data_IF_865112151528
#
_entry.id   IF_865112151528
#
_cell.length_a   1.000
_cell.length_b   1.000
_cell.length_c   1.000
_cell.angle_alpha   90.00
_cell.angle_beta   90.00
_cell.angle_gamma   90.00
#
_symmetry.space_group_name_H-M   'P 1'
#
loop_
_entity.id
_entity.type
_entity.pdbx_description
1 polymer ?
#
# COMPACT_ATOMS: atom_id res chain seq x y z
N UNK A 1 29.41 1.12 -6.85
CA UNK A 1 28.62 0.31 -6.70
C UNK A 1 29.30 -1.05 -6.07
N UNK A 2 30.14 -2.00 -7.14
CA UNK A 2 30.02 -3.08 -5.89
C UNK A 2 31.26 -3.12 -5.04
N UNK A 3 32.11 -1.68 -4.66
CA UNK A 3 32.51 -1.55 -3.69
C UNK A 3 31.79 -1.58 -2.58
N UNK A 4 30.76 -0.50 -2.32
CA UNK A 4 29.62 0.08 -1.50
C UNK A 4 28.67 -1.07 -0.93
N UNK A 5 28.28 -2.31 -1.80
CA UNK A 5 26.95 -2.52 -1.81
C UNK A 5 27.21 -4.79 -2.14
N UNK A 6 28.85 -4.49 -2.17
CA UNK A 6 29.35 -6.04 -2.44
C UNK A 6 28.67 -6.22 -3.79
N UNK A 7 27.23 -6.58 -4.06
CA UNK A 7 26.69 -7.01 -5.12
C UNK A 7 25.61 -6.73 -5.99
N UNK A 8 25.14 -6.97 -6.50
CA UNK A 8 23.61 -6.28 -7.40
C UNK A 8 22.30 -7.12 -6.54
N UNK A 9 22.38 -8.14 -5.79
CA UNK A 9 21.13 -8.38 -5.44
C UNK A 9 21.45 -8.26 -3.98
N UNK A 10 22.47 -7.89 -3.19
CA UNK A 10 22.68 -6.99 -2.02
C UNK A 10 22.49 -5.39 -2.06
N UNK A 11 22.44 -4.45 -3.18
CA UNK A 11 21.95 -3.47 -4.05
C UNK A 11 20.52 -3.20 -3.61
N UNK A 12 19.83 -4.33 -5.00
CA UNK A 12 18.55 -4.61 -4.44
C UNK A 12 17.64 -4.40 -3.88
N UNK A 13 18.35 -5.56 -2.93
CA UNK A 13 17.23 -5.67 -0.98
C UNK A 13 17.65 -4.59 -0.18
N UNK A 14 18.48 -4.10 -0.15
CA UNK A 14 19.16 -2.65 0.36
C UNK A 14 18.09 -1.73 -0.28
N UNK A 15 18.10 -1.32 -1.39
CA UNK A 15 16.91 -0.41 -2.29
C UNK A 15 15.28 -0.49 -2.10
N UNK A 16 15.26 -2.15 -1.59
CA UNK A 16 13.74 -2.47 -1.29
C UNK A 16 13.49 -2.08 0.16
N UNK A 17 14.32 -2.26 0.95
CA UNK A 17 14.41 -2.06 2.33
C UNK A 17 14.07 -0.48 2.69
N UNK A 18 14.86 0.19 2.12
CA UNK A 18 14.41 1.75 1.86
C UNK A 18 13.61 2.24 1.36
N UNK A 19 12.68 1.88 0.83
CA UNK A 19 11.46 2.13 -0.25
C UNK A 19 10.48 1.79 0.76
N UNK A 20 10.46 0.59 1.53
CA UNK A 20 9.53 0.00 2.19
C UNK A 20 9.90 1.25 3.31
N UNK A 21 10.59 1.27 3.89
CA UNK A 21 10.92 2.47 5.14
C UNK A 21 10.10 3.85 4.56
N UNK A 22 10.50 4.23 3.66
CA UNK A 22 9.83 5.47 2.76
C UNK A 22 8.45 5.54 2.57
N UNK A 23 7.81 4.45 2.16
CA UNK A 23 6.57 4.22 1.95
C UNK A 23 5.82 3.88 3.22
N UNK A 24 6.48 3.25 4.14
CA UNK A 24 4.90 3.08 5.41
C UNK A 24 5.25 4.10 6.37
N UNK A 25 6.03 5.16 5.43
CA UNK A 25 6.10 5.87 6.86
C UNK A 25 5.04 6.96 5.88
N UNK A 26 4.87 7.37 4.95
CA UNK A 26 3.81 8.06 3.93
C UNK A 26 2.13 7.66 4.29
N UNK A 27 2.23 6.69 4.42
CA UNK A 27 0.78 5.09 4.46
C UNK A 27 0.69 5.75 6.15
N UNK A 28 1.63 5.95 6.87
CA UNK A 28 1.59 5.68 8.62
C UNK A 28 0.94 7.37 8.66
N UNK A 29 1.74 8.42 7.99
CA UNK A 29 1.44 10.05 8.71
C UNK A 29 0.33 10.43 7.47
N UNK A 30 -0.33 9.59 6.35
CA UNK A 30 -1.93 10.01 6.38
C UNK A 30 -3.01 9.49 7.10
N UNK A 31 -2.85 8.29 7.79
CA UNK A 31 -3.64 7.80 8.76
C UNK A 31 -3.57 8.32 10.09
N UNK A 32 -2.30 8.87 10.74
CA UNK A 32 -2.52 9.66 11.75
C UNK A 32 -3.22 10.73 11.89
N UNK A 33 -3.68 11.60 10.88
CA UNK A 33 -3.87 12.58 10.41
C UNK A 33 -5.43 12.62 11.70
N UNK A 34 -5.30 13.48 12.18
CA UNK A 34 -6.28 13.97 13.26
C UNK A 34 -7.72 14.39 12.01
N UNK A 35 -8.86 13.98 12.65
CA UNK A 35 -9.97 13.72 12.00
C UNK A 35 -10.77 12.24 11.91
N UNK A 36 -11.59 12.36 11.24
CA UNK A 36 -12.15 11.36 10.46
C UNK A 36 -11.19 10.34 9.70
N UNK A 37 -11.26 9.05 10.36
CA UNK A 37 -10.66 7.75 9.23
C UNK A 37 -10.65 7.45 8.36
N UNK A 38 -12.03 7.81 8.25
CA UNK A 38 -12.99 7.56 6.58
C UNK A 38 -12.37 8.37 6.10
N UNK A 39 -12.27 10.31 6.37
CA UNK A 39 -12.06 10.71 5.28
C UNK A 39 -10.11 10.58 5.51
N UNK A 40 -9.48 10.04 6.12
CA UNK A 40 -7.83 10.02 6.31
C UNK A 40 -7.96 8.68 4.96
N UNK A 41 -8.33 7.56 4.50
CA UNK A 41 -8.25 6.41 4.22
C UNK A 41 -8.74 6.92 2.52
N UNK A 42 -9.61 7.53 2.46
CA UNK A 42 -10.04 7.93 1.37
C UNK A 42 -9.42 8.87 0.72
N UNK A 43 -8.39 9.39 1.23
CA UNK A 43 -7.35 10.84 0.96
C UNK A 43 -6.04 10.03 0.56
N UNK A 44 -5.64 8.70 1.57
CA UNK A 44 -4.77 7.81 1.05
C UNK A 44 -5.05 7.64 -0.41
N UNK A 45 -5.90 7.00 -0.81
CA UNK A 45 -6.17 5.94 -1.96
C UNK A 45 -6.43 6.74 -3.06
N UNK A 46 -6.86 8.28 -3.02
CA UNK A 46 -6.65 9.46 -4.07
C UNK A 46 -5.55 10.05 -3.88
N UNK A 47 -4.75 10.29 -2.75
CA UNK A 47 -2.98 10.80 -3.21
C UNK A 47 -2.63 9.48 -4.31
N UNK A 48 -3.16 8.28 -3.56
CA UNK A 48 -2.13 6.51 -4.38
C UNK A 48 -2.38 6.98 -6.41
N UNK A 49 -3.79 7.51 -6.39
CA UNK A 49 -4.19 7.39 -7.67
C UNK A 49 -3.77 8.60 -8.55
N UNK A 50 -3.78 10.00 -7.93
CA UNK A 50 -2.59 10.75 -8.16
C UNK A 50 -1.47 10.47 -8.53
N UNK A 51 -0.61 9.99 -7.47
CA UNK A 51 0.08 9.74 -8.05
C UNK A 51 0.59 8.51 -9.03
N UNK A 52 0.06 7.42 -9.39
CA UNK A 52 -0.05 6.64 -9.87
C UNK A 52 -0.49 7.47 -11.75
N UNK A 53 -0.98 7.88 -11.51
CA UNK A 53 -1.28 8.66 -13.10
C UNK A 53 0.04 9.87 -12.89
N UNK A 54 0.76 10.03 -12.21
CA UNK A 54 2.41 11.14 -12.16
C UNK A 54 3.14 9.93 -13.33
N UNK A 55 3.92 10.73 -14.10
CA UNK A 55 5.33 9.85 -14.88
C UNK A 55 6.36 9.15 -13.85
N UNK A 56 6.34 9.61 -12.77
CA UNK A 56 7.01 8.97 -11.74
C UNK A 56 6.52 7.98 -11.19
N UNK A 57 4.92 7.70 -11.10
CA UNK A 57 3.95 6.66 -10.43
C UNK A 57 3.78 5.78 -11.46
N UNK A 58 3.84 5.96 -12.67
CA UNK A 58 3.79 4.39 -13.32
C UNK A 58 4.70 3.22 -13.36
N UNK A 59 5.80 3.52 -13.02
CA UNK A 59 6.85 2.57 -12.03
C UNK A 59 5.90 1.23 -11.33
N UNK A 60 4.75 2.18 -10.52
CA UNK A 60 4.01 1.31 -9.60
C UNK A 60 4.79 0.86 -8.01
N UNK A 61 4.71 0.22 -7.39
CA UNK A 61 5.02 -0.48 -6.02
C UNK A 61 6.39 -1.13 -6.03
N UNK A 62 7.19 -0.51 -5.31
CA UNK A 62 8.26 -1.42 -5.90
C UNK A 62 8.30 -2.73 -4.92
N UNK A 63 7.46 -2.86 -3.85
CA UNK A 63 7.24 -4.08 -2.91
C UNK A 63 6.18 -4.81 -4.08
N UNK A 64 5.24 -4.59 -4.44
CA UNK A 64 4.24 -4.96 -5.26
C UNK A 64 5.06 -5.78 -6.35
N UNK A 65 5.94 -5.22 -6.94
CA UNK A 65 6.57 -5.51 -8.30
C UNK A 65 7.41 -6.67 -7.74
N UNK A 66 8.05 -6.60 -7.00
CA UNK A 66 9.18 -7.55 -6.63
C UNK A 66 8.12 -8.48 -6.27
N UNK A 67 7.27 -8.76 -5.18
CA UNK A 67 6.51 -9.38 -4.89
C UNK A 67 5.76 -10.31 -5.99
N UNK A 68 5.41 -9.73 -7.10
CA UNK A 68 5.16 -10.35 -8.25
C UNK A 68 6.29 -10.88 -9.46
N UNK A 69 7.53 -10.76 -9.52
CA UNK A 69 7.99 -11.31 -10.29
C UNK A 69 9.35 -12.13 -9.22
N UNK A 70 9.53 -11.70 -7.91
CA UNK A 70 10.74 -12.61 -7.49
C UNK A 70 10.56 -13.41 -6.42
N UNK A 71 9.12 -13.11 -5.83
CA UNK A 71 9.39 -13.81 -4.24
C UNK A 71 8.57 -15.77 -4.57
N UNK A 72 7.96 -15.71 -6.07
CA UNK A 72 8.33 -17.09 -6.23
C UNK A 72 9.79 -18.33 -6.11
N UNK A 73 11.04 -17.56 -6.61
CA UNK A 73 11.88 -17.67 -6.83
C UNK A 73 13.30 -17.04 -5.98
N UNK A 74 12.68 -16.03 -5.22
CA UNK A 74 14.25 -15.58 -4.29
C UNK A 74 13.50 -15.66 -3.08
N UNK A 75 13.76 -16.61 -1.86
CA UNK A 75 13.64 -16.48 -0.40
C UNK A 75 13.42 -15.11 0.09
N UNK A 76 15.05 -14.63 -0.17
CA UNK A 76 15.01 -13.22 1.12
C UNK A 76 14.06 -12.02 0.21
N UNK A 77 13.69 -12.03 -1.23
CA UNK A 77 12.40 -10.92 -1.84
C UNK A 77 11.45 -11.46 -1.04
N UNK A 78 10.71 -12.76 -0.82
CA UNK A 78 9.24 -13.31 -0.33
C UNK A 78 9.84 -13.02 1.14
N UNK A 79 10.33 -13.17 1.77
CA UNK A 79 10.26 -12.63 3.53
C UNK A 79 10.24 -11.46 3.45
N UNK A 80 10.93 -10.56 2.42
CA UNK A 80 10.76 -8.76 2.50
C UNK A 80 9.09 -8.71 2.38
N UNK A 81 8.46 -9.22 1.16
CA UNK A 81 7.36 -8.86 0.63
C UNK A 81 6.86 -9.07 1.45
N UNK A 82 6.57 -10.57 2.31
CA UNK A 82 5.41 -10.80 3.29
C UNK A 82 5.22 -9.71 4.72
N UNK A 83 6.50 -9.31 4.91
CA UNK A 83 6.74 -8.48 6.07
C UNK A 83 6.24 -7.17 5.92
N UNK A 84 6.11 -6.89 4.69
CA UNK A 84 5.68 -5.75 4.30
C UNK A 84 4.62 -6.02 4.35
N UNK A 85 3.25 -7.06 3.86
CA UNK A 85 2.21 -7.14 3.99
C UNK A 85 2.11 -7.10 5.41
N UNK A 86 2.31 -7.63 5.88
CA UNK A 86 1.94 -8.01 7.28
C UNK A 86 1.93 -6.92 8.24
N UNK A 87 3.09 -5.72 7.87
CA UNK A 87 3.13 -4.43 8.05
C UNK A 87 1.80 -3.50 8.03
N UNK A 88 2.05 -3.87 6.84
CA UNK A 88 0.75 -3.15 6.05
C UNK A 88 -0.58 -3.36 6.83
N UNK A 89 -1.05 -4.85 6.99
CA UNK A 89 -2.03 -5.29 7.57
C UNK A 89 -2.32 -4.72 9.24
N UNK A 90 -1.02 -4.59 10.17
CA UNK A 90 -1.39 -3.95 11.06
C UNK A 90 -1.58 -2.53 11.31
N UNK A 91 -1.00 -1.75 10.07
CA UNK A 91 -0.86 -0.40 10.29
C UNK A 91 -2.31 -0.13 10.00
N UNK A 92 -2.99 -0.74 9.26
CA UNK A 92 -4.20 -0.61 8.32
C UNK A 92 -5.67 -1.32 9.21
N UNK A 93 -5.42 -2.48 9.94
CA UNK A 93 -5.96 -2.76 11.23
C UNK A 93 -6.48 -1.50 12.22
N UNK A 94 -4.70 -0.92 13.02
CA UNK A 94 -4.97 -0.14 13.61
C UNK A 94 -5.61 1.31 13.75
N UNK A 95 -5.83 1.47 12.28
CA UNK A 95 -6.04 2.82 11.81
C UNK A 95 -7.74 2.63 12.00
N UNK A 96 -8.09 0.85 11.38
CA UNK A 96 -9.89 0.91 11.47
C UNK A 96 -10.12 1.16 12.72
N UNK A 97 -9.63 0.29 13.75
CA UNK A 97 -9.96 0.03 15.21
C UNK A 97 -9.83 1.08 15.85
N UNK A 98 -9.14 2.19 15.83
CA UNK A 98 -8.90 3.82 16.25
C UNK A 98 -10.55 4.53 15.32
N UNK A 99 -10.69 4.48 14.16
CA UNK A 99 -11.68 5.19 13.94
C UNK A 99 -13.31 4.37 14.28
N UNK A 100 -13.04 3.26 14.47
CA UNK A 100 -13.90 2.12 14.56
C UNK A 100 -14.57 2.55 16.02
N UNK A 101 -13.45 2.99 16.87
CA UNK A 101 -13.63 3.48 18.45
C UNK A 101 -14.21 5.02 18.14
N UNK A 102 -13.76 5.69 17.08
CA UNK A 102 -14.35 6.93 17.25
C UNK A 102 -15.60 7.25 16.97
N UNK A 103 -16.51 6.30 16.33
CA UNK A 103 -17.69 6.11 15.02
C UNK A 103 -17.86 6.62 13.69
N UNK A 104 -16.66 6.39 13.24
CA UNK A 104 -16.39 6.32 11.81
C UNK A 104 -16.99 5.10 10.98
N UNK A 105 -17.25 3.94 11.56
CA UNK A 105 -16.83 2.63 10.82
C UNK A 105 -18.51 1.93 11.77
N UNK A 106 -19.65 2.30 11.62
CA UNK A 106 -20.38 1.06 12.89
C UNK A 106 -20.81 0.19 12.56
N UNK A 107 -20.93 0.39 10.91
CA UNK A 107 -20.70 -1.34 10.87
C UNK A 107 -19.41 -2.66 10.14
N UNK A 108 -18.92 -1.98 10.36
CA UNK A 108 -17.15 -2.52 10.44
C UNK A 108 -17.10 -3.61 11.48
N UNK A 109 -17.11 -4.92 10.98
CA UNK A 109 -17.29 -6.10 11.77
C UNK A 109 -15.72 -7.09 12.24
N UNK A 110 -14.86 -6.85 10.89
CA UNK A 110 -13.69 -7.76 10.92
C UNK A 110 -12.35 -6.59 10.21
N UNK A 111 -11.90 -5.96 11.45
CA UNK A 111 -11.01 -4.55 11.02
C UNK A 111 -9.65 -5.29 10.24
N UNK A 112 -9.30 -6.61 10.74
CA UNK A 112 -7.90 -7.17 10.45
C UNK A 112 -8.55 -7.61 8.70
N UNK A 113 -9.65 -8.16 8.40
CA UNK A 113 -10.04 -8.68 7.06
C UNK A 113 -9.96 -7.82 6.08
N UNK A 114 -10.97 -6.15 6.49
CA UNK A 114 -10.87 -5.13 5.63
C UNK A 114 -9.34 -4.84 5.73
N UNK A 115 -8.48 -4.74 6.64
CA UNK A 115 -7.13 -3.87 6.55
C UNK A 115 -6.41 -4.86 5.14
N UNK A 116 -6.52 -6.10 5.22
CA UNK A 116 -5.76 -6.99 4.18
C UNK A 116 -6.08 -6.56 2.66
N UNK A 117 -7.95 -6.45 2.58
CA UNK A 117 -8.85 -6.12 1.58
C UNK A 117 -7.92 -4.74 1.01
N UNK A 118 -8.15 -3.57 2.25
CA UNK A 118 -7.32 -2.44 1.88
C UNK A 118 -5.98 -2.46 1.10
N UNK A 119 -5.29 -3.02 1.46
CA UNK A 119 -3.87 -3.63 0.88
C UNK A 119 -3.86 -3.96 -0.30
N UNK A 120 -4.78 -5.31 0.21
CA UNK A 120 -4.88 -5.57 -1.37
C UNK A 120 -5.42 -4.80 -3.22
N UNK A 121 -5.66 -4.61 -2.62
CA UNK A 121 -6.72 -2.96 -3.80
C UNK A 121 -6.01 -2.16 -3.54
N UNK A 122 -5.39 -1.43 -2.65
CA UNK A 122 -4.06 -0.62 -3.02
C UNK A 122 -2.99 -1.12 -3.94
N UNK A 123 -2.78 -2.21 -3.85
CA UNK A 123 -1.65 -2.81 -4.37
C UNK A 123 -2.46 -3.07 -6.42
N UNK A 124 -3.20 -3.64 -6.29
CA UNK A 124 -4.18 -3.72 -7.80
C UNK A 124 -4.11 -2.46 -8.22
N UNK A 125 -4.36 -1.47 -7.62
CA UNK A 125 -4.49 0.10 -8.16
C UNK A 125 -3.50 0.38 -8.91
N UNK A 126 -2.05 0.27 -7.72
CA UNK A 126 -0.65 0.60 -8.77
C UNK A 126 -0.49 -0.23 -9.38
N UNK A 127 -0.82 -1.52 -9.66
CA UNK A 127 -0.46 -2.53 -10.55
C UNK A 127 -0.86 -2.46 -12.03
N UNK A 128 -2.66 -2.11 -12.03
CA UNK A 128 -3.46 -1.35 -13.38
C UNK A 128 -2.64 -0.29 -13.32
N UNK A 129 -2.38 0.98 -13.02
CA UNK A 129 -1.50 2.00 -13.61
C UNK A 129 -0.46 1.51 -13.99
N UNK A 130 0.30 0.72 -13.73
CA UNK A 130 0.81 0.26 -15.05
C UNK A 130 1.12 0.10 -16.37
N UNK A 131 -0.38 -0.56 -16.61
CA UNK A 131 -1.31 -0.69 -18.07
C UNK A 131 -2.38 -0.07 -18.45
N UNK A 132 -2.74 1.21 -17.37
CA UNK A 132 -3.38 2.08 -18.30
C UNK A 132 -3.60 3.32 -17.07
N UNK A 133 -3.70 4.76 -18.08
CA UNK A 133 -3.46 5.71 -17.48
C UNK A 133 -5.45 6.55 -17.28
N UNK A 134 -6.08 5.82 -17.32
CA UNK A 134 -7.88 5.70 -17.49
C UNK A 134 -7.78 6.24 -15.73
N UNK A 135 -8.12 7.33 -15.43
CA UNK A 135 -8.03 7.74 -13.96
C UNK A 135 -9.72 7.62 -13.46
N UNK A 136 -10.62 7.42 -14.62
CA UNK A 136 -11.84 7.29 -14.02
C UNK A 136 -12.15 5.60 -13.35
N UNK A 137 -11.26 4.43 -14.49
CA UNK A 137 -10.97 3.29 -14.10
C UNK A 137 -10.58 2.83 -12.65
N UNK A 138 -9.80 3.88 -12.48
CA UNK A 138 -8.74 3.50 -11.20
C UNK A 138 -9.49 4.54 -10.26
N UNK A 139 -10.56 5.50 -10.33
CA UNK A 139 -11.44 6.41 -9.23
C UNK A 139 -12.60 5.24 -8.82
N UNK A 140 -13.20 4.30 -9.95
CA UNK A 140 -14.26 3.58 -9.84
C UNK A 140 -13.98 2.59 -8.98
N UNK A 141 -12.59 1.99 -8.95
CA UNK A 141 -12.08 0.86 -7.85
C UNK A 141 -11.84 1.24 -6.90
N UNK A 142 -11.63 2.55 -6.85
CA UNK A 142 -11.46 3.19 -5.24
C UNK A 142 -12.67 3.77 -4.69
N UNK A 143 -13.45 3.99 -5.70
CA UNK A 143 -14.84 3.96 -4.69
C UNK A 143 -15.68 2.57 -4.33
N UNK A 144 -15.60 1.66 -4.64
CA UNK A 144 -15.40 0.63 -4.40
C UNK A 144 -14.63 0.02 -3.51
N UNK A 145 -13.86 0.10 -2.96
CA UNK A 145 -12.78 -0.49 -2.03
C UNK A 145 -13.26 0.26 -0.86
N UNK A 146 -13.84 1.77 -0.81
CA UNK A 146 -14.47 2.55 0.31
C UNK A 146 -15.18 1.78 0.42
N UNK A 147 -16.29 2.08 0.27
CA UNK A 147 -17.79 1.44 0.40
C UNK A 147 -18.16 0.36 1.29
N UNK A 148 -16.82 -0.74 1.14
CA UNK A 148 -16.73 -1.73 2.40
C UNK A 148 -16.56 -1.18 3.53
N UNK A 149 -16.42 0.43 3.38
CA UNK A 149 -16.16 0.81 5.55
C UNK A 149 -17.34 1.61 5.67
N UNK A 150 -18.69 1.50 4.87
CA UNK A 150 -19.87 1.60 5.00
C UNK A 150 -20.86 0.95 6.07
#
# INVERSE_FOLDING_TARGET
IYDTFGDKHSLFLQGLDRYREIQSRKVFEVLERPGSMKKNLRRLFEETVARALSAEGRRGCFVGNSMSELAGRCKETATRTCSSMAAAEKMFQRALERGKRQGDFPGLRDPRAVARFLYSSLQGLLLMAKATQDGKLLNDVVKVTLSVLD
#
